data_IF_492692698499
#
_entry.id   IF_492692698499
#
_cell.length_a   1.000
_cell.length_b   1.000
_cell.length_c   1.000
_cell.angle_alpha   90.00
_cell.angle_beta   90.00
_cell.angle_gamma   90.00
#
_symmetry.space_group_name_H-M   'P 1'
#
loop_
_entity.id
_entity.type
_entity.pdbx_description
1 polymer ?
#
# COMPACT_ATOMS: atom_id res chain seq x y z
N UNK A 1 2.69 -4.26 -3.81
CA UNK A 1 1.59 -5.26 -3.60
C UNK A 1 2.64 -6.57 -3.17
N UNK A 2 1.90 -7.54 -2.52
CA UNK A 2 2.38 -9.05 -2.02
C UNK A 2 2.04 -9.88 -3.51
N UNK A 3 2.54 -11.05 -2.88
CA UNK A 3 2.53 -12.20 -4.05
C UNK A 3 1.21 -12.31 -4.14
N UNK A 4 0.25 -12.49 -3.13
CA UNK A 4 -1.45 -12.60 -2.88
C UNK A 4 -2.12 -11.90 -3.49
N UNK A 5 -1.18 -10.18 -3.78
CA UNK A 5 -1.89 -9.61 -4.29
C UNK A 5 -2.61 -8.27 -3.30
N UNK A 6 -1.53 -8.40 -2.49
CA UNK A 6 -2.59 -7.54 -0.94
C UNK A 6 -1.61 -6.46 -1.07
N UNK A 7 -2.22 -5.11 -1.20
CA UNK A 7 -1.66 -4.12 -0.85
C UNK A 7 -0.65 -3.62 0.51
N UNK A 8 0.74 -3.26 -0.01
CA UNK A 8 1.81 -3.26 1.34
C UNK A 8 1.54 -1.65 1.32
N UNK A 9 1.60 -0.97 1.12
CA UNK A 9 1.54 0.68 1.23
C UNK A 9 0.97 1.27 0.42
N UNK A 10 0.61 2.79 0.45
CA UNK A 10 0.54 3.59 -1.05
C UNK A 10 1.17 5.16 -0.61
N UNK A 11 1.70 5.64 -1.39
CA UNK A 11 2.18 6.73 -1.00
C UNK A 11 1.71 7.91 -2.23
N UNK A 12 0.86 8.58 -2.02
CA UNK A 12 1.12 10.11 -2.98
C UNK A 12 2.45 11.00 -2.77
N UNK A 13 3.09 10.99 -3.87
CA UNK A 13 3.85 12.13 -4.62
C UNK A 13 4.08 12.71 -5.52
N UNK A 14 4.46 14.05 -5.43
CA UNK A 14 4.18 15.27 -6.50
C UNK A 14 4.61 14.67 -7.52
N UNK A 15 6.01 14.07 -7.22
CA UNK A 15 6.73 13.70 -8.49
C UNK A 15 7.05 12.13 -8.70
N UNK A 16 7.19 12.00 -9.94
CA UNK A 16 7.27 10.06 -9.97
C UNK A 16 9.07 10.01 -10.15
N UNK A 17 9.91 10.83 -9.26
CA UNK A 17 11.45 10.12 -9.55
C UNK A 17 12.38 9.64 -8.94
N UNK A 18 13.70 9.51 -8.82
CA UNK A 18 14.04 8.18 -8.30
C UNK A 18 14.32 8.16 -6.83
N UNK A 19 14.26 9.66 -6.24
CA UNK A 19 14.01 10.23 -4.77
C UNK A 19 12.92 9.40 -3.89
N UNK A 20 11.81 10.01 -4.81
CA UNK A 20 10.33 9.49 -4.83
C UNK A 20 10.10 7.97 -4.49
N UNK A 21 10.87 7.30 -5.48
CA UNK A 21 11.10 5.76 -5.82
C UNK A 21 11.66 5.02 -4.28
N UNK A 22 12.87 5.47 -4.25
CA UNK A 22 13.88 5.02 -3.16
C UNK A 22 13.10 5.16 -1.84
N UNK A 23 12.62 6.50 -1.29
CA UNK A 23 11.61 6.37 -0.24
C UNK A 23 10.84 5.45 -0.05
N UNK A 24 10.33 5.35 -1.33
CA UNK A 24 8.91 4.42 -1.29
C UNK A 24 8.91 2.70 -0.39
N UNK A 25 10.29 2.45 -1.69
CA UNK A 25 10.85 0.94 -1.40
C UNK A 25 11.43 0.87 -0.09
N UNK A 26 12.27 1.76 0.17
CA UNK A 26 12.93 1.84 2.04
C UNK A 26 11.68 1.64 2.84
N UNK A 27 10.70 2.27 3.05
CA UNK A 27 9.68 2.83 3.74
C UNK A 27 8.83 1.41 3.81
N UNK A 28 8.61 0.70 2.26
CA UNK A 28 8.01 -0.60 2.49
C UNK A 28 8.81 -2.07 2.81
N UNK A 29 10.18 -1.65 3.06
CA UNK A 29 10.47 -3.04 3.60
C UNK A 29 10.88 -2.72 4.96
N UNK A 30 11.09 -1.32 5.63
CA UNK A 30 11.04 -1.36 6.94
C UNK A 30 9.82 -1.81 7.65
N UNK A 31 8.91 -1.59 7.02
CA UNK A 31 7.24 -2.26 7.37
C UNK A 31 7.28 -3.70 7.26
N UNK A 32 6.98 -3.78 5.70
CA UNK A 32 6.70 -5.57 5.66
C UNK A 32 8.07 -6.71 5.69
N UNK A 33 9.34 -5.76 6.39
CA UNK A 33 10.58 -6.71 6.31
C UNK A 33 10.96 -6.93 4.64
N UNK A 34 12.30 -7.91 4.85
CA UNK A 34 13.11 -7.68 3.24
C UNK A 34 12.60 -8.82 2.64
N UNK A 35 12.36 -8.54 1.17
CA UNK A 35 11.96 -9.08 0.15
C UNK A 35 12.97 -10.33 -0.77
N UNK A 36 13.18 -11.13 -0.90
CA UNK A 36 13.97 -11.92 -2.06
C UNK A 36 13.70 -11.53 -2.91
N UNK A 37 12.02 -10.90 -3.75
CA UNK A 37 12.23 -11.00 -4.95
C UNK A 37 11.42 -9.23 -4.97
N UNK A 38 11.87 -8.67 -5.90
CA UNK A 38 10.56 -7.52 -5.94
C UNK A 38 10.44 -7.58 -7.35
N UNK A 39 8.92 -7.13 -7.90
CA UNK A 39 8.75 -7.32 -9.09
C UNK A 39 8.67 -5.58 -9.74
N UNK A 40 8.90 -5.20 -10.20
CA UNK A 40 9.16 -3.71 -10.55
C UNK A 40 8.18 -3.01 -12.03
N UNK A 41 7.69 -2.66 -12.22
CA UNK A 41 7.25 -1.97 -13.72
C UNK A 41 8.85 -1.01 -14.38
N UNK A 42 8.06 -1.01 -15.82
CA UNK A 42 9.23 -0.38 -16.62
C UNK A 42 10.08 0.96 -16.64
N UNK A 43 9.43 1.41 -15.40
CA UNK A 43 10.27 2.74 -15.05
C UNK A 43 11.43 2.95 -14.67
N UNK A 44 12.21 3.63 -14.93
CA UNK A 44 13.38 3.69 -14.82
C UNK A 44 14.10 4.21 -13.59
N UNK A 45 12.82 4.81 -12.85
CA UNK A 45 13.57 5.62 -11.31
C UNK A 45 13.24 4.53 -10.32
N UNK A 46 12.49 3.20 -10.63
CA UNK A 46 11.86 2.03 -9.66
C UNK A 46 13.68 1.61 -9.85
N UNK A 47 13.88 1.28 -10.84
CA UNK A 47 15.13 0.42 -11.08
C UNK A 47 16.09 0.81 -10.47
N UNK A 48 16.38 2.40 -10.70
CA UNK A 48 17.61 3.11 -10.54
C UNK A 48 17.14 3.28 -8.91
N UNK A 49 16.20 4.01 -8.13
CA UNK A 49 16.15 3.45 -6.89
C UNK A 49 16.25 2.10 -6.28
N UNK A 50 15.97 0.87 -6.79
CA UNK A 50 16.01 -0.43 -6.17
C UNK A 50 17.92 -1.03 -6.51
N UNK A 51 18.19 -0.22 -7.40
CA UNK A 51 20.32 -0.22 -7.28
C UNK A 51 20.55 0.34 -6.65
N UNK A 52 20.24 1.64 -6.06
CA UNK A 52 20.72 2.72 -4.91
C UNK A 52 20.13 2.14 -3.72
N UNK A 53 19.11 0.87 -3.53
CA UNK A 53 19.37 0.16 -2.74
C UNK A 53 20.18 -0.73 -2.13
N UNK A 54 20.31 -1.66 -3.16
CA UNK A 54 21.07 -2.52 -3.41
C UNK A 54 22.89 -2.25 -3.01
N UNK A 55 23.60 -0.88 -3.51
CA UNK A 55 24.71 -0.44 -3.08
C UNK A 55 24.80 -0.64 -1.55
N UNK A 56 23.85 -0.61 -1.07
CA UNK A 56 23.88 -0.59 0.59
C UNK A 56 23.56 -1.91 1.32
N UNK A 57 23.45 -2.83 0.84
CA UNK A 57 23.25 -4.28 1.46
C UNK A 57 23.88 -5.60 1.16
N UNK A 58 24.08 -6.40 2.06
CA UNK A 58 24.83 -7.70 2.10
C UNK A 58 24.26 -8.78 1.38
N UNK A 59 22.91 -9.05 1.18
CA UNK A 59 22.14 -9.08 0.23
C UNK A 59 21.12 -9.12 -0.63
N UNK A 60 21.65 -9.57 -2.21
CA UNK A 60 20.98 -8.90 -2.95
C UNK A 60 19.57 -9.18 -3.28
N UNK A 61 18.67 -8.62 -3.33
CA UNK A 61 17.17 -8.22 -3.88
C UNK A 61 16.92 -8.72 -5.53
N UNK A 62 16.18 -9.74 -5.94
CA UNK A 62 16.52 -9.98 -6.68
C UNK A 62 15.89 -9.43 -7.52
N UNK A 63 15.65 -8.53 -9.04
CA UNK A 63 14.72 -7.86 -9.41
C UNK A 63 14.24 -8.58 -10.63
N UNK A 64 12.83 -8.51 -10.92
CA UNK A 64 11.84 -9.08 -11.56
C UNK A 64 11.01 -8.37 -12.68
N UNK A 65 11.33 -8.30 -13.96
CA UNK A 65 9.82 -7.32 -14.31
C UNK A 65 8.94 -8.56 -15.44
N UNK A 66 7.63 -8.84 -14.69
CA UNK A 66 6.60 -9.27 -14.76
C UNK A 66 5.38 -8.52 -15.32
N UNK A 67 4.95 -9.23 -16.73
CA UNK A 67 3.61 -8.35 -17.34
C UNK A 67 2.62 -8.65 -16.59
N UNK A 68 2.47 -9.97 -16.29
CA UNK A 68 1.22 -10.21 -16.11
C UNK A 68 1.03 -9.64 -14.71
N UNK A 69 2.11 -10.11 -13.38
CA UNK A 69 1.98 -8.89 -12.15
C UNK A 69 1.68 -7.15 -12.61
N UNK A 70 2.42 -6.57 -13.15
CA UNK A 70 2.38 -5.51 -13.65
C UNK A 70 0.91 -5.04 -13.99
N UNK A 71 -0.17 -5.91 -14.75
CA UNK A 71 -1.13 -6.24 -14.69
C UNK A 71 -2.38 -6.08 -13.54
N UNK A 72 -1.37 -6.70 -12.82
CA UNK A 72 -2.49 -6.90 -11.53
C UNK A 72 -2.32 -5.55 -10.71
N UNK A 73 -1.30 -5.02 -10.45
CA UNK A 73 -1.06 -3.52 -9.90
C UNK A 73 -1.33 -2.67 -10.72
N UNK A 74 -1.52 -2.53 -12.05
CA UNK A 74 -2.51 -1.72 -12.88
C UNK A 74 -4.03 -1.85 -12.77
N UNK A 75 -4.57 -3.04 -12.63
CA UNK A 75 -5.46 -3.31 -12.10
C UNK A 75 -6.32 -2.70 -10.62
N UNK A 76 -5.42 -2.83 -10.07
CA UNK A 76 -5.30 -2.23 -8.42
C UNK A 76 -5.26 -0.98 -8.58
N UNK A 77 -4.88 0.24 -9.40
CA UNK A 77 -4.58 1.17 -9.42
C UNK A 77 -5.76 1.93 -10.34
N UNK A 78 -6.19 1.11 -11.40
CA UNK A 78 -8.06 1.42 -12.61
C UNK A 78 -8.99 1.84 -10.93
N UNK A 79 -8.99 0.66 -10.00
CA UNK A 79 -10.31 1.25 -9.43
C UNK A 79 -10.30 2.78 -8.54
N UNK A 80 -8.72 2.84 -8.26
CA UNK A 80 -8.27 4.31 -7.49
C UNK A 80 -8.67 4.97 -8.77
N UNK A 81 -8.38 4.95 -9.88
CA UNK A 81 -8.19 6.18 -10.76
C UNK A 81 -10.03 6.39 -11.35
N UNK A 82 -10.56 5.28 -11.36
CA UNK A 82 -12.26 5.11 -11.78
C UNK A 82 -12.52 6.31 -10.52
N UNK A 83 -12.53 5.92 -9.28
CA UNK A 83 -13.41 6.93 -8.12
C UNK A 83 -12.55 8.27 -7.80
N UNK A 84 -11.10 8.34 -8.42
CA UNK A 84 -10.63 9.87 -8.35
C UNK A 84 -10.90 10.96 -9.65
N UNK A 85 -11.13 10.22 -10.72
CA UNK A 85 -11.58 10.82 -12.10
C UNK A 85 -12.45 12.03 -11.98
N UNK A 86 -13.87 11.28 -11.56
CA UNK A 86 -14.70 12.25 -11.18
C UNK A 86 -14.69 13.71 -10.63
N UNK A 87 -13.69 13.66 -9.50
CA UNK A 87 -13.30 14.59 -8.42
C UNK A 87 -12.88 16.11 -9.14
N UNK A 88 -12.58 16.39 -10.49
CA UNK A 88 -11.86 17.21 -10.52
C UNK A 88 -10.77 17.75 -10.47
N UNK A 89 -9.45 16.93 -10.02
CA UNK A 89 -8.22 17.00 -9.34
C UNK A 89 -8.55 17.79 -8.10
N UNK A 90 -7.68 17.18 -6.99
CA UNK A 90 -7.60 17.85 -5.87
C UNK A 90 -7.21 19.44 -5.93
N UNK A 91 -7.69 20.71 -5.88
CA UNK A 91 -7.45 21.65 -5.30
C UNK A 91 -5.88 21.76 -4.64
N UNK A 92 -5.53 20.79 -3.37
CA UNK A 92 -4.79 20.67 -1.87
C UNK A 92 -4.19 18.93 -2.06
N UNK A 93 -2.62 19.76 -2.34
CA UNK A 93 -1.95 18.12 -2.28
C UNK A 93 -2.30 17.29 -1.02
N UNK A 94 -2.45 18.10 0.65
CA UNK A 94 -3.27 17.51 1.41
C UNK A 94 -4.76 16.60 1.50
N UNK A 95 -5.52 17.64 1.04
CA UNK A 95 -6.93 17.09 0.44
C UNK A 95 -6.56 15.76 -0.08
N UNK A 96 -6.10 15.88 -1.37
CA UNK A 96 -6.06 14.45 -2.77
C UNK A 96 -5.00 13.50 -1.48
N UNK A 97 -4.34 13.62 -0.74
CA UNK A 97 -3.86 12.54 0.52
C UNK A 97 -4.91 12.03 1.42
N UNK A 98 -5.37 12.98 1.93
CA UNK A 98 -6.60 12.31 2.55
C UNK A 98 -7.37 11.27 1.92
N UNK A 99 -7.85 12.19 1.22
CA UNK A 99 -9.29 11.20 0.41
C UNK A 99 -8.18 9.88 -0.15
N UNK A 100 -7.37 9.95 -0.82
CA UNK A 100 -6.87 8.59 -1.62
C UNK A 100 -6.21 7.76 -0.93
N UNK A 101 -6.13 8.06 0.47
CA UNK A 101 -6.13 7.23 1.37
C UNK A 101 -7.31 6.76 2.31
N UNK A 102 -8.46 7.39 2.39
CA UNK A 102 -10.05 7.22 2.77
C UNK A 102 -10.22 5.55 2.14
N UNK A 103 -10.04 6.19 0.25
CA UNK A 103 -10.43 5.24 -0.89
C UNK A 103 -9.45 3.77 -0.54
N UNK A 104 -8.60 3.95 -1.12
CA UNK A 104 -7.63 2.73 -0.44
C UNK A 104 -8.13 2.20 0.76
N UNK A 105 -8.17 2.37 2.05
CA UNK A 105 -8.78 1.55 3.37
C UNK A 105 -10.41 0.85 2.47
N UNK A 106 -10.89 1.75 2.21
CA UNK A 106 -12.08 1.24 1.61
C UNK A 106 -12.00 0.07 0.83
N UNK A 107 -11.27 0.21 -0.23
CA UNK A 107 -10.85 -1.13 -1.24
C UNK A 107 -10.09 -1.86 -0.29
N UNK A 108 -8.86 -2.26 0.53
CA UNK A 108 -8.53 -2.65 1.49
C UNK A 108 -9.34 -4.13 2.23
N UNK A 109 -10.55 -3.45 2.61
CA UNK A 109 -11.39 -3.47 3.49
C UNK A 109 -12.74 -3.99 2.56
N UNK A 110 -12.88 -3.94 1.56
CA UNK A 110 -13.48 -4.87 0.09
C UNK A 110 -13.10 -6.09 -0.73
N UNK A 111 -11.84 -6.14 -0.23
CA UNK A 111 -10.76 -6.95 -0.81
C UNK A 111 -10.73 -8.18 -0.20
N UNK A 112 -11.04 -7.61 1.60
CA UNK A 112 -10.97 -8.56 2.84
C UNK A 112 -9.90 -8.65 3.84
N UNK A 113 -8.49 -7.52 2.78
CA UNK A 113 -7.53 -7.95 3.68
C UNK A 113 -7.34 -6.90 4.75
N UNK A 114 -8.18 -6.41 5.93
CA UNK A 114 -8.38 -5.93 6.54
C UNK A 114 -9.74 -6.47 7.64
N UNK A 115 -10.21 -7.68 6.99
CA UNK A 115 -10.88 -8.26 7.99
C UNK A 115 -10.40 -9.03 9.77
N UNK A 116 -10.61 -8.18 10.63
CA UNK A 116 -10.77 -8.45 12.09
C UNK A 116 -11.57 -9.76 12.24
N UNK A 117 -12.06 -10.46 11.55
CA UNK A 117 -12.94 -11.93 11.65
C UNK A 117 -14.27 -11.05 11.88
N UNK A 118 -14.64 -10.37 12.31
CA UNK A 118 -16.09 -9.33 12.76
C UNK A 118 -17.16 -9.82 11.65
N UNK A 119 -17.79 -11.34 11.74
CA UNK A 119 -18.27 -12.41 10.86
C UNK A 119 -19.83 -11.28 10.33
N UNK A 120 -19.93 -11.03 9.33
CA UNK A 120 -21.23 -10.64 9.02
C UNK A 120 -21.32 -8.32 8.89
N UNK A 121 -20.18 -7.77 8.98
CA UNK A 121 -19.98 -6.54 8.56
C UNK A 121 -19.84 -5.73 7.11
N UNK A 122 -20.57 -5.15 6.75
CA UNK A 122 -20.87 -4.51 5.61
C UNK A 122 -19.54 -3.85 5.69
N UNK A 123 -18.54 -3.40 4.39
CA UNK A 123 -17.79 -2.86 4.08
C UNK A 123 -17.77 -1.67 4.85
N UNK A 124 -18.79 -0.75 5.20
CA UNK A 124 -19.31 0.69 6.09
C UNK A 124 -18.74 0.10 6.94
N UNK A 125 -19.44 -0.45 7.70
CA UNK A 125 -19.55 -0.98 8.86
C UNK A 125 -18.17 -0.71 9.33
N UNK A 126 -17.13 -1.45 8.89
CA UNK A 126 -16.14 -1.98 8.91
C UNK A 126 -15.06 -0.47 8.86
N UNK A 127 -15.69 0.02 8.11
CA UNK A 127 -14.79 1.24 7.86
C UNK A 127 -14.76 2.18 8.83
N UNK A 128 -16.41 2.40 9.53
CA UNK A 128 -16.60 3.11 10.62
C UNK A 128 -16.33 2.59 11.72
N UNK A 129 -15.92 1.28 12.34
CA UNK A 129 -15.27 -0.14 13.02
C UNK A 129 -13.69 1.23 13.17
N UNK A 130 -13.19 1.02 12.35
CA UNK A 130 -11.65 1.19 12.18
C UNK A 130 -11.48 2.96 12.22
N UNK A 131 -12.38 3.37 11.95
CA UNK A 131 -12.38 4.76 12.26
C UNK A 131 -13.05 5.60 13.22
N UNK A 132 -13.46 4.73 13.98
CA UNK A 132 -13.81 4.93 15.20
C UNK A 132 -13.07 4.88 16.34
N UNK A 133 -12.36 3.39 16.70
CA UNK A 133 -10.84 3.90 17.48
C UNK A 133 -10.11 5.25 17.36
N UNK A 134 -10.53 6.30 16.54
CA UNK A 134 -9.20 6.78 16.04
C UNK A 134 -9.77 8.72 16.38
N UNK A 135 -10.80 8.79 17.61
CA UNK A 135 -11.26 10.30 18.13
C UNK A 135 -10.01 11.01 18.74
N UNK A 136 -9.31 10.17 19.32
CA UNK A 136 -8.11 10.75 19.64
C UNK A 136 -7.11 10.99 18.84
N UNK A 137 -6.79 11.82 18.20
CA UNK A 137 -5.04 12.94 17.41
C UNK A 137 -5.12 12.87 15.99
N UNK A 138 -5.31 13.63 15.08
CA UNK A 138 -5.38 14.06 14.24
C UNK A 138 -3.60 13.06 13.38
N UNK A 139 -3.78 12.36 12.86
CA UNK A 139 -2.44 11.79 11.98
C UNK A 139 -3.04 10.56 11.07
N UNK A 140 -3.76 10.92 10.35
CA UNK A 140 -4.33 9.68 9.09
C UNK A 140 -3.12 9.25 8.55
N UNK A 141 -1.98 9.66 8.62
CA UNK A 141 -0.77 9.52 7.57
C UNK A 141 0.45 8.28 8.66
N UNK A 142 -0.13 8.48 9.95
CA UNK A 142 0.85 7.23 10.42
C UNK A 142 -0.15 6.00 10.71
N UNK A 143 -1.57 6.19 10.95
CA UNK A 143 -2.58 4.80 11.26
C UNK A 143 -2.75 3.87 9.91
N UNK A 144 -2.37 4.11 9.01
CA UNK A 144 -2.90 3.23 7.61
C UNK A 144 -1.57 2.10 7.69
N UNK A 145 -0.53 3.07 8.25
CA UNK A 145 0.73 1.56 8.75
C UNK A 145 0.19 0.52 9.30
N UNK A 146 0.04 1.59 10.79
CA UNK A 146 -0.64 0.57 12.05
C UNK A 146 -1.58 -0.48 12.06
N UNK A 147 -2.79 -0.02 11.50
CA UNK A 147 -3.78 -1.21 10.68
C UNK A 147 -3.28 -2.13 9.95
N UNK A 148 -2.31 -2.22 9.00
CA UNK A 148 -2.15 -3.13 8.16
C UNK A 148 -0.96 -3.84 8.89
N UNK A 149 -0.39 -3.79 10.12
CA UNK A 149 0.84 -4.14 11.16
C UNK A 149 -0.42 -5.33 11.77
N UNK A 150 -1.20 -4.95 12.60
CA UNK A 150 -2.42 -5.49 13.11
C UNK A 150 -3.04 -6.35 12.43
N UNK A 151 -2.78 -6.61 11.09
CA UNK A 151 -3.87 -7.78 10.06
C UNK A 151 -2.63 -8.81 9.72
N UNK A 152 -1.52 -8.38 9.22
CA UNK A 152 -0.41 -9.38 9.01
C UNK A 152 -0.42 -9.84 9.85
N UNK A 153 -0.31 -9.51 11.46
CA UNK A 153 0.36 -10.32 12.08
C UNK A 153 -0.48 -11.24 12.90
N UNK A 154 -2.19 -11.29 12.54
CA UNK A 154 -3.39 -11.94 12.85
C UNK A 154 -3.34 -13.18 11.50
N UNK A 155 -3.22 -13.11 10.92
CA UNK A 155 -2.72 -13.57 9.63
C UNK A 155 -2.16 -14.91 9.29
N UNK A 156 -0.75 -14.43 10.23
CA UNK A 156 0.41 -15.61 10.34
C UNK A 156 0.02 -16.15 11.66
N UNK A 157 -0.89 -16.00 12.67
CA UNK A 157 -1.06 -16.90 13.82
C UNK A 157 -2.08 -17.37 13.34
N UNK A 158 -2.95 -17.97 12.23
CA UNK A 158 -4.03 -18.48 11.79
C UNK A 158 -3.20 -19.84 10.62
N UNK A 159 -1.93 -19.74 10.33
CA UNK A 159 -1.10 -20.42 9.28
C UNK A 159 -0.46 -21.22 10.17
N UNK A 160 -0.54 -20.97 11.31
CA UNK A 160 0.24 -22.22 12.23
C UNK A 160 -0.48 -22.94 13.64
N UNK A 161 -1.63 -23.25 13.59
CA UNK A 161 -2.45 -23.99 14.08
C UNK A 161 -2.91 -25.42 13.22
#
# INVERSE_FOLDING_TARGET
>A
MDKAGDTLDFLLRAHRDKAAAKRYLERSIEWNGEPEVVTIDKIGANLAALEAIHAGRETPITIRQSKYLNNIVEQDHRAIKRRTRPMLRFQKFRCARILLGGIEVMHMIVKGQLNDGSVGQTPAQQFYSLAGYGIHTISVLTDLSLILRQNHLSHQRRTVS
#
